data_IF_531586262186
#
_entry.id   IF_531586262186
#
_cell.length_a   1.000
_cell.length_b   1.000
_cell.length_c   1.000
_cell.angle_alpha   90.00
_cell.angle_beta   90.00
_cell.angle_gamma   90.00
#
_symmetry.space_group_name_H-M   'P 1'
#
loop_
_entity.id
_entity.type
_entity.pdbx_description
1 polymer ?
#
# COMPACT_ATOMS: atom_id res chain seq x y z
N UNK A 1 4.91 30.39 -36.92
CA UNK A 1 5.40 29.34 -35.93
C UNK A 1 4.76 29.13 -34.82
N UNK A 2 3.20 28.60 -34.62
CA UNK A 2 2.66 29.18 -33.59
C UNK A 2 2.48 27.31 -33.24
N UNK A 3 2.52 26.36 -33.14
CA UNK A 3 2.01 25.38 -32.73
C UNK A 3 3.50 24.78 -31.74
N UNK A 4 3.75 24.96 -30.89
CA UNK A 4 4.24 24.39 -30.10
C UNK A 4 4.46 24.09 -28.32
N UNK A 5 3.41 24.83 -27.87
CA UNK A 5 2.63 24.41 -26.26
C UNK A 5 1.38 23.85 -26.09
N UNK A 6 0.42 23.53 -27.48
CA UNK A 6 -0.48 22.95 -27.30
C UNK A 6 -0.40 21.49 -26.79
N UNK A 7 0.27 20.83 -27.19
CA UNK A 7 0.42 19.41 -26.63
C UNK A 7 0.92 18.91 -25.23
N UNK A 8 1.26 20.04 -24.76
CA UNK A 8 2.06 19.63 -23.23
C UNK A 8 0.90 19.98 -22.43
N UNK A 9 0.33 20.80 -22.43
CA UNK A 9 -0.65 21.83 -21.75
C UNK A 9 -1.94 20.45 -21.72
N UNK A 10 -2.44 19.85 -22.59
CA UNK A 10 -3.25 19.18 -23.02
C UNK A 10 -3.35 17.75 -22.41
N UNK A 11 -2.05 16.95 -22.52
CA UNK A 11 -1.50 15.86 -21.58
C UNK A 11 -1.59 16.25 -20.04
N UNK A 12 -0.87 17.21 -19.68
CA UNK A 12 -1.21 17.54 -18.52
C UNK A 12 -2.58 17.80 -17.71
N UNK A 13 -3.15 18.17 -18.79
CA UNK A 13 -4.80 18.17 -18.17
C UNK A 13 -5.36 17.14 -18.19
N UNK A 14 -5.27 16.07 -19.15
CA UNK A 14 -5.79 14.55 -18.66
C UNK A 14 -5.15 14.07 -18.50
N UNK A 15 -4.17 13.86 -17.28
CA UNK A 15 -3.71 13.27 -16.30
C UNK A 15 -4.35 14.14 -14.59
N UNK A 16 -4.42 15.34 -14.72
CA UNK A 16 -5.54 16.11 -14.14
C UNK A 16 -6.85 15.61 -13.57
N UNK A 17 -7.32 15.50 -15.15
CA UNK A 17 -9.08 15.07 -15.59
C UNK A 17 -8.82 13.53 -14.67
N UNK A 18 -8.03 12.66 -15.01
CA UNK A 18 -7.73 11.12 -14.10
C UNK A 18 -7.65 11.08 -12.82
N UNK A 19 -6.64 12.12 -12.30
CA UNK A 19 -6.61 12.19 -10.70
C UNK A 19 -8.42 12.68 -10.00
N UNK A 20 -8.43 13.83 -11.12
CA UNK A 20 -9.77 14.50 -10.10
C UNK A 20 -11.04 13.39 -9.91
N UNK A 21 -11.15 12.30 -10.97
CA UNK A 21 -11.77 11.28 -11.16
C UNK A 21 -11.69 10.33 -10.20
N UNK A 22 -10.14 9.74 -10.20
CA UNK A 22 -9.59 8.83 -9.13
C UNK A 22 -10.57 9.54 -7.78
N UNK A 23 -10.07 10.94 -7.02
CA UNK A 23 -10.32 11.39 -6.00
C UNK A 23 -11.43 11.11 -5.65
N UNK A 24 -12.39 11.60 -6.44
CA UNK A 24 -13.98 11.85 -6.73
C UNK A 24 -14.42 10.22 -6.09
N UNK A 25 -13.75 9.15 -6.64
CA UNK A 25 -14.08 7.78 -6.26
C UNK A 25 -13.55 7.01 -4.79
N UNK A 26 -12.26 7.92 -4.73
CA UNK A 26 -11.99 8.09 -3.34
C UNK A 26 -13.00 8.31 -2.03
N UNK A 27 -13.78 9.64 -2.21
CA UNK A 27 -14.33 10.28 -1.68
C UNK A 27 -15.52 9.41 -1.59
N UNK A 28 -16.25 9.11 -2.47
CA UNK A 28 -17.55 8.17 -3.02
C UNK A 28 -17.30 6.82 -1.81
N UNK A 29 -16.41 6.37 -1.89
CA UNK A 29 -16.05 5.23 -1.00
C UNK A 29 -15.89 5.31 0.53
N UNK A 30 -15.17 6.26 0.57
CA UNK A 30 -14.89 6.56 2.29
C UNK A 30 -16.50 7.17 2.87
N UNK A 31 -17.29 8.05 2.19
CA UNK A 31 -18.55 8.43 2.40
C UNK A 31 -19.71 6.85 2.55
N UNK A 32 -19.50 6.28 1.86
CA UNK A 32 -19.97 4.38 1.87
C UNK A 32 -19.72 4.12 2.65
N UNK A 33 -18.64 3.83 3.38
CA UNK A 33 -17.63 3.66 4.85
C UNK A 33 -18.32 4.21 5.48
N UNK A 34 -18.82 5.54 5.95
CA UNK A 34 -19.25 5.95 7.31
C UNK A 34 -20.58 5.72 7.27
N UNK A 35 -21.52 5.51 6.15
CA UNK A 35 -23.08 5.15 6.12
C UNK A 35 -23.05 3.91 6.71
N UNK A 36 -22.65 2.74 7.16
CA UNK A 36 -22.48 1.69 7.14
C UNK A 36 -22.00 0.99 8.60
N UNK A 37 -22.80 1.75 9.86
CA UNK A 37 -22.73 0.93 11.12
C UNK A 37 -22.93 0.00 11.05
N UNK A 38 -22.53 -1.09 11.87
CA UNK A 38 -22.52 -2.89 12.17
C UNK A 38 -22.28 -3.36 11.39
N UNK A 39 -20.93 -4.24 12.24
CA UNK A 39 -20.87 -5.52 11.71
C UNK A 39 -19.74 -5.57 11.04
N UNK A 40 -19.21 -4.80 9.75
CA UNK A 40 -18.26 -4.52 8.72
C UNK A 40 -16.87 -3.80 9.66
N UNK A 41 -17.03 -3.04 10.00
CA UNK A 41 -15.65 -2.27 10.79
C UNK A 41 -14.39 -2.56 11.43
N UNK A 42 -14.84 -4.58 12.30
CA UNK A 42 -13.97 -4.83 12.80
C UNK A 42 -13.29 -5.72 11.66
N UNK A 43 -13.40 -6.63 10.65
CA UNK A 43 -13.02 -6.88 9.45
C UNK A 43 -12.34 -6.46 8.85
N UNK A 44 -12.91 -4.93 8.30
CA UNK A 44 -12.25 -3.66 8.24
C UNK A 44 -10.51 -3.46 8.52
N UNK A 45 -10.80 -3.26 9.85
CA UNK A 45 -10.19 -2.78 10.72
C UNK A 45 -8.43 -4.22 10.38
N UNK A 46 -8.94 -5.62 10.81
CA UNK A 46 -8.63 -6.52 10.34
C UNK A 46 -7.45 -6.81 8.99
N UNK A 47 -8.06 -6.85 8.48
CA UNK A 47 -7.79 -6.40 6.73
C UNK A 47 -6.78 -5.28 6.20
N UNK A 48 -7.03 -4.07 6.69
CA UNK A 48 -6.08 -2.80 7.13
C UNK A 48 -4.56 -3.35 7.78
N UNK A 49 -5.09 -4.09 8.79
CA UNK A 49 -4.25 -4.19 9.78
C UNK A 49 -3.27 -5.56 9.00
N UNK A 50 -3.50 -6.49 8.74
CA UNK A 50 -2.70 -7.19 7.79
C UNK A 50 -1.97 -6.89 6.41
N UNK A 51 -2.57 -6.06 5.45
CA UNK A 51 -2.48 -4.96 4.45
C UNK A 51 -1.25 -4.10 5.34
N UNK A 52 -1.09 -3.28 6.71
CA UNK A 52 0.21 -2.89 6.87
C UNK A 52 1.38 -3.84 7.22
N UNK A 53 0.72 -4.50 7.84
CA UNK A 53 1.78 -5.81 7.89
C UNK A 53 2.40 -6.18 6.71
N UNK A 54 2.02 -6.82 5.94
CA UNK A 54 2.70 -6.41 4.43
C UNK A 54 3.54 -5.92 4.30
N UNK A 55 3.71 -4.50 4.50
CA UNK A 55 3.99 -3.34 3.62
C UNK A 55 5.57 -3.23 4.78
N UNK A 56 5.11 -3.69 5.90
CA UNK A 56 6.25 -3.61 6.74
C UNK A 56 7.36 -4.94 6.38
N UNK A 57 6.58 -5.73 6.32
CA UNK A 57 7.40 -6.98 5.61
C UNK A 57 8.02 -6.90 4.60
N UNK A 58 7.71 -6.16 3.70
CA UNK A 58 8.25 -6.25 2.34
C UNK A 58 9.26 -4.92 2.73
N UNK A 59 9.17 -3.92 3.37
CA UNK A 59 10.63 -3.26 3.86
C UNK A 59 11.21 -3.74 4.56
N UNK A 60 11.53 -4.52 5.57
CA UNK A 60 12.14 -5.30 6.04
C UNK A 60 12.62 -5.99 4.82
N UNK A 61 12.21 -6.99 4.37
CA UNK A 61 12.87 -7.97 3.37
C UNK A 61 13.81 -6.83 2.42
N UNK A 62 13.07 -6.17 1.94
CA UNK A 62 14.30 -4.62 1.62
C UNK A 62 15.30 -4.41 2.23
N UNK A 63 15.21 -4.09 3.20
CA UNK A 63 16.78 -4.01 4.18
C UNK A 63 17.99 -5.04 4.33
N UNK A 64 16.87 -5.78 4.66
CA UNK A 64 17.77 -7.44 4.38
C UNK A 64 18.88 -7.37 3.32
N UNK A 65 17.68 -7.01 1.91
CA UNK A 65 18.73 -7.63 0.82
C UNK A 65 20.01 -6.45 0.98
N UNK A 66 19.81 -5.73 1.08
CA UNK A 66 20.78 -4.43 1.58
C UNK A 66 21.95 -4.36 2.22
N UNK A 67 21.56 -5.72 3.06
CA UNK A 67 22.68 -5.92 4.02
C UNK A 67 23.59 -7.12 3.31
N UNK A 68 23.06 -7.86 2.14
CA UNK A 68 24.25 -8.68 1.26
C UNK A 68 25.10 -8.07 0.37
N UNK A 69 26.62 -8.00 0.47
CA UNK A 69 27.04 -7.65 -0.66
C UNK A 69 26.66 -7.91 -2.24
N UNK A 70 26.98 -6.60 -3.00
CA UNK A 70 26.91 -7.45 -4.49
C UNK A 70 27.99 -8.41 -4.81
N UNK A 71 27.17 -9.40 -5.56
CA UNK A 71 28.09 -10.35 -6.05
C UNK A 71 28.98 -9.26 -7.24
N UNK A 72 30.38 -9.41 -7.24
CA UNK A 72 31.27 -9.05 -7.89
C UNK A 72 31.74 -9.41 -8.95
N UNK A 73 31.39 -10.77 -9.39
CA UNK A 73 30.85 -11.36 -10.85
C UNK A 73 29.98 -11.13 -11.31
N UNK A 74 28.85 -11.01 -10.86
CA UNK A 74 27.16 -10.14 -10.79
C UNK A 74 26.81 -9.43 -10.91
N UNK A 75 27.53 -7.96 -11.42
CA UNK A 75 26.92 -7.25 -10.76
C UNK A 75 25.99 -6.57 -11.47
N UNK A 76 25.70 -5.99 -10.56
CA UNK A 76 23.58 -5.12 -10.23
C UNK A 76 23.00 -4.12 -11.83
N UNK A 77 21.89 -5.67 -12.06
CA UNK A 77 21.07 -5.54 -13.46
C UNK A 77 20.02 -4.54 -12.86
N UNK A 78 19.24 -3.90 -13.34
CA UNK A 78 18.28 -2.85 -13.29
C UNK A 78 16.83 -3.92 -13.28
N UNK A 79 17.58 -5.20 -14.27
CA UNK A 79 16.04 -5.64 -14.78
C UNK A 79 15.84 -7.40 -13.19
N UNK A 80 17.28 -7.45 -12.73
CA UNK A 80 16.89 -7.94 -11.32
C UNK A 80 16.62 -7.12 -10.52
N UNK A 81 16.79 -6.29 -9.76
CA UNK A 81 16.35 -5.45 -8.95
C UNK A 81 15.10 -5.04 -8.70
N UNK A 82 14.33 -4.62 -10.63
CA UNK A 82 12.90 -4.74 -10.60
C UNK A 82 12.41 -6.32 -10.31
N UNK A 83 12.79 -7.71 -10.36
CA UNK A 83 12.23 -8.30 -10.41
C UNK A 83 12.78 -8.71 -8.88
N UNK A 84 13.57 -8.41 -8.31
CA UNK A 84 13.67 -9.00 -6.54
C UNK A 84 12.74 -7.74 -5.95
N UNK A 85 12.14 -6.51 -5.84
CA UNK A 85 11.24 -5.66 -5.13
C UNK A 85 10.03 -6.34 -5.57
N UNK A 86 9.08 -6.73 -7.02
CA UNK A 86 8.34 -7.47 -7.07
C UNK A 86 8.02 -8.29 -6.41
N UNK A 87 9.44 -9.41 -6.31
CA UNK A 87 9.51 -11.10 -5.57
C UNK A 87 9.18 -10.66 -4.12
N UNK A 88 9.50 -9.66 -3.37
CA UNK A 88 9.28 -9.27 -1.84
C UNK A 88 8.23 -8.79 -1.42
N UNK A 89 7.63 -8.17 -2.80
CA UNK A 89 6.30 -7.20 -2.30
C UNK A 89 5.19 -8.18 -2.66
N UNK A 90 5.43 -9.32 -3.23
CA UNK A 90 4.22 -10.47 -3.24
C UNK A 90 4.87 -11.16 -1.97
N UNK A 91 5.92 -11.78 -1.79
CA UNK A 91 6.29 -12.12 -0.80
C UNK A 91 5.97 -11.80 0.67
N UNK A 92 5.97 -10.57 0.59
CA UNK A 92 5.47 -9.85 1.54
C UNK A 92 3.72 -10.01 2.26
N UNK A 93 3.07 -9.83 0.94
CA UNK A 93 1.48 -9.94 1.17
C UNK A 93 1.67 -11.54 1.25
N UNK A 94 2.41 -12.59 0.64
CA UNK A 94 2.28 -14.06 1.08
C UNK A 94 1.74 -14.10 2.47
N UNK A 95 3.49 -14.16 3.09
CA UNK A 95 3.74 -14.03 4.44
C UNK A 95 2.99 -13.43 5.69
N UNK A 96 1.92 -12.12 5.28
CA UNK A 96 1.18 -11.34 6.10
C UNK A 96 0.02 -12.15 6.04
N UNK A 97 -0.60 -13.04 5.22
CA UNK A 97 -1.98 -13.64 5.11
C UNK A 97 -1.74 -14.79 5.76
N UNK A 98 -0.46 -15.28 5.20
CA UNK A 98 -0.31 -16.72 6.06
C UNK A 98 0.06 -16.99 7.90
N UNK A 99 0.18 -15.61 8.02
CA UNK A 99 -0.54 -14.96 9.86
C UNK A 99 1.11 -14.36 9.69
N UNK A 100 2.01 -13.95 9.30
CA UNK A 100 2.89 -13.09 9.58
C UNK A 100 3.84 -12.74 10.77
N UNK A 101 4.16 -12.00 11.13
CA UNK A 101 4.71 -12.25 12.48
C UNK A 101 4.48 -11.36 13.40
N UNK A 102 2.67 -11.30 13.30
CA UNK A 102 1.65 -11.22 14.37
C UNK A 102 1.49 -9.35 14.46
N UNK A 103 1.87 -8.56 13.89
CA UNK A 103 2.01 -7.20 13.83
C UNK A 103 0.53 -6.78 13.52
N UNK A 104 -0.30 -7.71 12.79
CA UNK A 104 -1.77 -7.09 12.29
C UNK A 104 -2.20 -7.64 13.71
N UNK A 105 -2.24 -8.53 14.11
CA UNK A 105 -3.08 -8.75 15.31
C UNK A 105 -2.67 -7.69 16.96
N UNK A 106 -1.67 -7.18 16.80
CA UNK A 106 -1.73 -6.31 18.03
C UNK A 106 -1.89 -5.03 17.41
N UNK A 107 -1.98 -4.55 16.13
CA UNK A 107 -2.61 -3.11 15.40
C UNK A 107 -4.23 -3.71 15.53
N UNK A 108 -4.72 -4.34 15.27
CA UNK A 108 -5.74 -4.99 15.91
C UNK A 108 -6.47 -4.82 17.24
N UNK A 109 -5.92 -5.01 18.02
CA UNK A 109 -6.08 -5.13 19.60
C UNK A 109 -5.89 -3.54 19.89
N UNK A 110 -5.17 -2.78 19.37
CA UNK A 110 -4.41 -1.47 19.87
C UNK A 110 -5.91 -0.55 19.33
N UNK A 111 -6.26 -0.68 18.13
CA UNK A 111 -7.40 -0.37 17.67
C UNK A 111 -8.83 -0.36 17.85
N UNK A 112 -8.98 -1.34 18.72
CA UNK A 112 -9.78 -2.42 18.95
C UNK A 112 -10.30 -1.48 20.25
N UNK A 113 -9.18 -1.33 21.09
CA UNK A 113 -9.43 -0.77 22.29
C UNK A 113 -9.83 0.69 22.36
N UNK A 114 -9.04 1.29 21.74
CA UNK A 114 -9.71 2.92 20.51
C UNK A 114 -10.73 2.77 20.66
N UNK A 115 -11.47 2.37 19.45
CA UNK A 115 -12.60 2.38 19.42
C UNK A 115 -13.78 1.70 20.38
N UNK A 116 -13.28 1.29 21.52
CA UNK A 116 -14.15 0.79 22.68
C UNK A 116 -14.09 1.92 23.88
N UNK A 117 -13.18 2.90 23.50
CA UNK A 117 -13.06 3.94 24.17
C UNK A 117 -14.00 5.58 24.14
N UNK A 118 -14.31 5.43 22.29
CA UNK A 118 -15.70 6.23 22.43
C UNK A 118 -16.32 6.62 22.34
N UNK A 119 -17.21 5.24 23.31
CA UNK A 119 -19.12 5.14 23.75
C UNK A 119 -19.02 4.85 25.25
N UNK A 120 -18.15 5.68 25.99
CA UNK A 120 -18.28 6.35 27.42
C UNK A 120 -18.55 7.60 27.36
#
# INVERSE_FOLDING_TARGET
>A
MSNFLGGAEISARTEMLGLTNQLKNAEMQAQKAENTGGTNSADRVKKTAVEFESIFLGYMLKQMRKTVPDDPLFGNSTAKDIFYDMHYDNMAKEMAKAGGIGLATILYNQLSKMDGNTQK
#
